data_IF_537193269110
#
_entry.id   IF_537193269110
#
_cell.length_a   1.000
_cell.length_b   1.000
_cell.length_c   1.000
_cell.angle_alpha   90.00
_cell.angle_beta   90.00
_cell.angle_gamma   90.00
#
_symmetry.space_group_name_H-M   'P 1'
#
loop_
_entity.id
_entity.type
_entity.pdbx_description
1 polymer ?
#
# COMPACT_ATOMS: atom_id res chain seq x y z
N UNK A 1 -1.29 2.39 5.54
CA UNK A 1 -0.21 3.26 5.36
C UNK A 1 0.43 3.27 4.03
N UNK A 2 0.50 4.41 3.60
CA UNK A 2 1.49 4.68 2.00
C UNK A 2 2.14 5.51 2.12
N UNK A 3 3.76 5.16 1.35
CA UNK A 3 4.77 5.84 1.13
C UNK A 3 4.47 7.12 0.51
N UNK A 4 5.17 8.66 0.80
CA UNK A 4 5.07 9.44 0.05
C UNK A 4 5.50 9.39 -1.34
N UNK A 5 7.00 8.73 -0.96
CA UNK A 5 8.20 8.86 -2.24
C UNK A 5 7.44 7.82 -2.81
N UNK A 6 7.90 6.33 -2.24
CA UNK A 6 7.56 5.11 -2.74
C UNK A 6 6.72 4.62 -3.60
N UNK A 7 5.52 5.02 -3.18
CA UNK A 7 3.98 4.90 -3.29
C UNK A 7 3.50 3.48 -2.67
N UNK A 8 4.47 2.86 -1.89
CA UNK A 8 4.19 1.79 -1.08
C UNK A 8 3.69 1.79 -0.07
N UNK A 9 2.35 0.99 -0.62
CA UNK A 9 1.63 0.32 0.80
C UNK A 9 1.91 -0.36 1.74
N UNK A 10 1.21 -0.25 2.80
CA UNK A 10 1.33 -1.42 4.02
C UNK A 10 -0.14 -1.56 4.90
N UNK A 11 -0.39 -2.05 4.70
CA UNK A 11 -2.03 -2.77 5.58
C UNK A 11 -1.44 -3.97 6.51
N UNK A 12 -1.61 -2.56 7.72
CA UNK A 12 -1.07 -3.36 9.12
C UNK A 12 -2.02 -3.90 9.36
N UNK A 13 -2.79 -4.47 9.08
CA UNK A 13 -3.77 -4.88 9.56
C UNK A 13 -5.40 -4.44 9.54
N UNK A 14 -6.49 -5.33 9.67
CA UNK A 14 -8.25 -5.62 9.89
C UNK A 14 -8.68 -5.71 10.78
N UNK A 15 -8.90 -5.04 11.86
CA UNK A 15 -9.71 -4.81 12.89
C UNK A 15 -10.45 -3.81 13.48
N UNK A 16 -11.06 -4.18 14.32
CA UNK A 16 -11.74 -3.06 15.41
C UNK A 16 -10.61 -2.19 16.10
N UNK A 17 -10.60 -0.89 15.50
CA UNK A 17 -9.38 -0.49 16.22
C UNK A 17 -9.80 0.53 17.46
N UNK A 18 -9.10 -0.68 18.59
CA UNK A 18 -8.76 -0.76 20.03
C UNK A 18 -7.61 -0.01 20.31
N UNK A 19 -7.32 0.93 21.58
CA UNK A 19 -6.10 1.80 21.81
C UNK A 19 -4.88 0.43 21.91
N UNK A 20 -4.88 -0.42 22.65
CA UNK A 20 -4.08 -1.52 22.67
C UNK A 20 -3.62 -1.92 21.00
N UNK A 21 -4.91 -2.48 20.23
CA UNK A 21 -4.31 -2.82 18.96
C UNK A 21 -3.52 -1.58 17.90
N UNK A 22 -3.95 -0.45 18.00
CA UNK A 22 -3.24 0.26 17.16
C UNK A 22 -1.86 1.05 17.74
N UNK A 23 -1.98 0.48 19.37
CA UNK A 23 -0.36 1.27 19.72
C UNK A 23 0.58 -0.33 19.22
N UNK A 24 -0.23 -1.57 19.38
CA UNK A 24 0.84 -2.64 18.43
C UNK A 24 0.85 -2.71 16.94
N UNK A 25 0.16 -2.03 16.21
CA UNK A 25 0.39 -1.85 14.73
C UNK A 25 1.35 -0.82 14.83
N UNK A 26 1.58 -0.02 15.48
CA UNK A 26 2.77 1.11 15.26
C UNK A 26 3.66 0.60 16.09
N UNK A 27 4.27 -0.38 16.79
CA UNK A 27 5.28 -1.56 16.90
C UNK A 27 5.55 -2.04 15.82
N UNK A 28 4.51 -2.97 15.27
CA UNK A 28 4.98 -3.60 14.24
C UNK A 28 5.18 -2.57 13.00
N UNK A 29 5.00 -1.81 12.93
CA UNK A 29 5.31 -0.91 11.39
C UNK A 29 6.66 -0.31 11.86
N UNK A 30 7.12 -0.11 13.09
CA UNK A 30 8.97 0.14 13.56
C UNK A 30 9.66 -1.00 12.86
N UNK A 31 9.32 -2.41 13.56
CA UNK A 31 9.67 -3.69 13.46
C UNK A 31 9.99 -3.51 11.79
N UNK A 32 8.87 -3.55 10.99
CA UNK A 32 8.66 -3.80 9.36
C UNK A 32 9.72 -2.65 8.83
N UNK A 33 9.65 -1.38 9.35
CA UNK A 33 10.72 -0.61 9.02
C UNK A 33 11.96 -1.00 9.31
N UNK A 34 12.52 -1.26 10.18
CA UNK A 34 13.96 -1.75 10.98
C UNK A 34 14.31 -2.71 9.91
N UNK A 35 13.44 -3.83 9.59
CA UNK A 35 13.78 -5.33 9.14
C UNK A 35 13.69 -4.49 7.39
N UNK A 36 13.14 -3.80 7.37
CA UNK A 36 13.28 -3.53 5.50
C UNK A 36 14.58 -2.36 4.91
N UNK A 37 15.39 -2.25 6.34
CA UNK A 37 16.70 -0.87 6.50
C UNK A 37 16.10 0.30 5.91
N UNK A 38 14.65 0.71 6.03
CA UNK A 38 14.00 1.78 5.88
C UNK A 38 13.82 2.76 7.48
N UNK A 39 14.00 4.12 6.78
CA UNK A 39 13.61 4.98 7.61
C UNK A 39 12.49 5.85 7.44
N UNK A 40 11.86 6.27 8.13
CA UNK A 40 10.33 7.31 7.88
C UNK A 40 10.48 8.30 8.86
N UNK A 41 10.99 9.41 8.53
CA UNK A 41 10.99 10.80 9.14
C UNK A 41 10.17 11.23 9.80
N UNK A 42 8.75 11.20 9.12
CA UNK A 42 7.58 11.49 9.45
C UNK A 42 6.48 10.49 9.33
N UNK A 43 5.70 10.86 9.89
CA UNK A 43 4.21 9.93 9.83
C UNK A 43 3.12 10.83 9.79
N UNK A 44 1.91 10.79 8.60
CA UNK A 44 0.96 11.74 8.90
C UNK A 44 -0.04 11.08 8.94
N UNK A 45 -0.83 11.45 9.93
CA UNK A 45 -2.20 10.42 10.70
C UNK A 45 -3.08 12.06 10.69
N UNK A 46 -4.49 11.39 10.42
CA UNK A 46 -5.57 12.51 10.46
C UNK A 46 -5.85 12.52 12.15
N UNK A 47 -6.76 13.20 12.85
CA UNK A 47 -7.14 13.87 13.89
C UNK A 47 -7.59 12.91 14.96
N UNK A 48 -8.20 11.80 14.11
CA UNK A 48 -8.92 10.96 15.10
C UNK A 48 -8.65 10.40 16.49
N UNK A 49 -9.85 10.35 16.95
CA UNK A 49 -9.54 10.16 18.27
C UNK A 49 -8.97 8.25 18.76
N UNK A 50 -8.92 7.76 17.72
CA UNK A 50 -8.25 6.29 17.63
C UNK A 50 -7.00 5.89 17.76
N UNK A 51 -6.09 7.63 17.63
CA UNK A 51 -4.54 6.75 17.80
C UNK A 51 -4.34 7.70 19.14
N UNK A 52 -4.01 6.53 20.13
CA UNK A 52 -4.08 6.65 21.50
C UNK A 52 -2.20 7.86 21.79
N UNK A 53 -1.99 8.56 22.45
CA UNK A 53 -0.71 9.19 22.89
C UNK A 53 0.54 8.27 22.66
N UNK A 54 0.12 6.86 23.10
CA UNK A 54 0.98 5.51 23.31
C UNK A 54 1.71 5.80 21.56
N UNK A 55 1.18 5.76 20.47
CA UNK A 55 1.02 5.39 19.42
C UNK A 55 2.20 6.74 18.49
N UNK A 56 2.00 8.04 19.30
CA UNK A 56 2.68 9.09 18.54
C UNK A 56 4.33 8.64 19.51
N UNK A 57 4.48 8.55 20.89
CA UNK A 57 5.38 7.96 21.92
C UNK A 57 6.49 6.67 21.02
N UNK A 58 5.69 5.84 20.95
CA UNK A 58 6.35 4.42 20.13
C UNK A 58 7.04 5.05 18.48
N UNK A 59 6.73 5.50 18.01
CA UNK A 59 7.22 6.40 16.67
C UNK A 59 8.06 7.63 17.16
N UNK A 60 7.64 7.91 17.89
CA UNK A 60 9.11 9.49 17.95
C UNK A 60 10.25 8.64 18.81
N UNK A 61 10.31 7.66 19.65
CA UNK A 61 11.11 6.83 20.20
C UNK A 61 11.68 5.88 18.97
N UNK A 62 11.45 5.59 17.93
CA UNK A 62 11.82 4.88 17.06
C UNK A 62 12.39 6.33 15.74
N UNK A 63 12.90 7.38 16.03
CA UNK A 63 12.81 8.32 15.18
C UNK A 63 12.01 8.61 14.30
N UNK A 64 10.54 8.83 14.35
CA UNK A 64 9.35 8.91 13.53
C UNK A 64 8.48 10.11 14.01
N UNK A 65 8.73 11.10 13.53
CA UNK A 65 7.70 12.30 13.73
C UNK A 65 5.92 12.33 13.71
N UNK A 66 5.58 11.99 14.74
CA UNK A 66 4.05 11.94 14.27
C UNK A 66 3.26 13.17 14.06
N UNK A 67 2.93 13.53 12.73
CA UNK A 67 3.12 14.50 12.11
C UNK A 67 0.84 14.89 11.93
N UNK A 68 0.15 15.93 12.79
CA UNK A 68 -1.36 15.84 12.73
C UNK A 68 -1.29 16.68 11.05
N UNK A 69 -2.15 15.97 10.42
CA UNK A 69 -3.15 16.46 9.14
C UNK A 69 -3.82 18.06 9.67
N UNK A 70 -3.39 18.90 8.64
CA UNK A 70 -3.79 19.93 9.36
C UNK A 70 -5.12 20.45 8.60
N UNK A 71 -5.49 21.13 9.77
CA UNK A 71 -7.30 21.36 9.36
C UNK A 71 -7.04 22.39 8.09
N UNK A 72 -8.16 21.68 6.65
CA UNK A 72 -7.96 22.75 5.64
C UNK A 72 -6.42 22.19 4.98
N UNK A 73 -5.88 21.70 4.92
CA UNK A 73 -4.67 21.13 3.90
C UNK A 73 -4.62 20.07 3.61
N UNK A 74 -5.60 19.64 2.72
CA UNK A 74 -6.30 18.54 1.59
C UNK A 74 -4.73 17.50 0.99
N UNK A 75 -3.82 18.36 1.14
CA UNK A 75 -2.55 17.43 0.06
C UNK A 75 -2.03 16.64 0.71
N UNK A 76 -2.05 16.85 2.42
CA UNK A 76 -1.29 16.02 3.53
C UNK A 76 -1.70 14.75 3.28
N UNK A 77 -3.28 14.26 2.84
CA UNK A 77 -3.53 13.03 2.82
C UNK A 77 -3.76 12.70 1.09
N UNK A 78 -4.03 13.31 0.33
CA UNK A 78 -4.22 13.45 -1.14
C UNK A 78 -3.91 12.21 -1.77
N UNK A 79 -2.92 11.49 -1.52
CA UNK A 79 -2.42 9.94 -1.87
C UNK A 79 -2.72 8.88 -1.04
N UNK A 80 -3.23 9.14 0.20
CA UNK A 80 -4.54 8.24 0.74
C UNK A 80 -5.28 8.46 0.29
N UNK A 81 -6.03 9.25 0.38
CA UNK A 81 -7.30 9.71 -0.05
C UNK A 81 -7.55 9.08 -1.62
N UNK A 82 -6.62 9.16 -3.00
CA UNK A 82 -6.74 8.63 -3.94
C UNK A 82 -7.04 7.04 -3.83
N UNK A 83 -5.76 6.48 -2.78
CA UNK A 83 -5.69 5.00 -3.12
C UNK A 83 -6.72 4.78 -2.66
N UNK A 84 -7.72 5.17 -1.28
CA UNK A 84 -8.44 4.28 -0.34
C UNK A 84 -9.88 4.22 -1.19
N UNK A 85 -10.23 4.93 -2.04
CA UNK A 85 -11.42 4.80 -2.90
C UNK A 85 -10.83 3.62 -3.83
N UNK A 86 -10.12 3.65 -4.40
CA UNK A 86 -9.55 2.44 -5.26
C UNK A 86 -9.54 1.23 -4.68
N UNK A 87 -9.03 0.88 -3.63
CA UNK A 87 -8.65 -0.22 -2.53
C UNK A 87 -10.37 -0.89 -2.20
N UNK A 88 -11.12 0.42 -2.29
CA UNK A 88 -12.79 -0.40 -1.97
C UNK A 88 -12.74 -0.76 -3.09
N UNK A 89 -12.88 -0.62 -4.19
CA UNK A 89 -13.79 -0.62 -5.35
C UNK A 89 -13.64 -1.88 -6.40
N UNK A 90 -11.95 -2.03 -6.58
CA UNK A 90 -11.09 -2.68 -7.15
C UNK A 90 -11.35 -4.47 -6.60
N UNK A 91 -10.53 -4.09 -5.03
CA UNK A 91 -11.13 -5.77 -4.62
C UNK A 91 -12.27 -5.50 -3.57
N UNK A 92 -12.60 -5.06 -2.85
CA UNK A 92 -13.45 -5.13 -1.76
C UNK A 92 -14.47 -4.92 -2.22
N UNK A 93 -15.62 -4.05 -3.32
CA UNK A 93 -17.17 -3.80 -3.48
C UNK A 93 -16.99 -5.21 -4.79
N UNK A 94 -15.89 -6.31 -5.22
CA UNK A 94 -16.03 -7.35 -6.25
C UNK A 94 -15.81 -8.63 -5.04
N UNK A 95 -15.74 -8.54 -4.01
CA UNK A 95 -15.07 -9.70 -3.31
C UNK A 95 -16.11 -9.88 -2.38
N UNK A 96 -17.10 -10.83 -2.15
CA UNK A 96 -17.83 -11.61 -1.07
C UNK A 96 -16.94 -11.93 0.26
N UNK A 97 -16.70 -10.66 1.21
CA UNK A 97 -16.27 -10.63 2.50
C UNK A 97 -16.74 -11.32 3.32
N UNK A 98 -16.20 -12.73 4.00
CA UNK A 98 -17.19 -13.39 4.64
C UNK A 98 -16.85 -13.16 6.31
N UNK A 99 -15.52 -12.96 6.38
CA UNK A 99 -14.83 -12.12 7.96
C UNK A 99 -13.55 -11.89 7.82
N UNK A 100 -12.96 -11.29 8.73
CA UNK A 100 -11.63 -10.60 9.02
C UNK A 100 -10.65 -10.96 8.51
N UNK A 101 -10.24 -12.58 8.54
CA UNK A 101 -9.75 -13.04 7.85
C UNK A 101 -9.18 -12.95 6.39
N UNK A 102 -10.67 -12.85 5.63
CA UNK A 102 -10.92 -12.78 3.95
C UNK A 102 -10.40 -11.61 3.72
N UNK A 103 -10.87 -10.58 4.50
CA UNK A 103 -10.94 -9.34 4.71
C UNK A 103 -9.09 -8.85 4.25
N UNK A 104 -8.59 -9.04 5.76
CA UNK A 104 -6.70 -9.21 5.25
C UNK A 104 -6.06 -10.01 4.64
N UNK A 105 -6.86 -11.50 3.77
CA UNK A 105 -6.02 -12.16 2.58
C UNK A 105 -6.52 -11.26 1.01
N UNK A 106 -7.90 -10.62 0.95
CA UNK A 106 -7.83 -9.68 0.10
C UNK A 106 -6.77 -8.31 0.12
N UNK A 107 -6.95 -7.23 0.88
CA UNK A 107 -6.34 -5.90 0.92
C UNK A 107 -4.51 -6.44 0.93
N UNK A 108 -4.22 -7.44 1.43
CA UNK A 108 -3.13 -7.88 1.33
C UNK A 108 -2.53 -8.85 -0.59
N UNK A 109 -3.76 -9.48 -0.63
CA UNK A 109 -2.96 -9.72 -2.18
C UNK A 109 -3.63 -8.81 -3.07
N UNK A 110 -4.00 -7.79 -2.92
CA UNK A 110 -4.05 -6.26 -3.55
C UNK A 110 -3.32 -5.25 -3.23
N UNK A 111 -2.28 -5.47 -2.05
CA UNK A 111 -1.30 -4.50 -1.77
C UNK A 111 -0.25 -5.42 -2.64
N UNK A 112 -0.03 -6.55 -2.64
CA UNK A 112 0.97 -7.21 -3.29
C UNK A 112 0.60 -6.79 -5.04
N UNK A 113 -0.24 -6.80 -5.67
CA UNK A 113 -0.53 -6.72 -7.01
C UNK A 113 0.02 -4.62 -7.37
N UNK A 114 -0.77 -4.04 -6.06
CA UNK A 114 -0.19 -2.91 -5.95
C UNK A 114 1.04 -2.44 -6.20
N UNK A 115 2.22 -3.01 -5.59
CA UNK A 115 3.91 -3.52 -5.74
C UNK A 115 4.32 -3.57 -6.63
N UNK A 116 3.56 -4.57 -7.39
CA UNK A 116 4.63 -5.51 -8.55
C UNK A 116 3.84 -5.50 -10.04
N UNK A 117 2.35 -4.68 -9.72
CA UNK A 117 1.72 -5.05 -10.81
C UNK A 117 1.15 -3.59 -11.57
N UNK A 118 1.09 -2.56 -10.60
CA UNK A 118 0.03 -1.54 -10.58
C UNK A 118 1.27 -0.34 -11.11
N UNK A 119 1.26 0.43 -12.38
CA UNK A 119 2.05 1.70 -12.55
C UNK A 119 1.49 3.02 -11.69
N UNK A 120 2.51 3.80 -11.16
CA UNK A 120 1.89 5.10 -10.64
C UNK A 120 2.81 6.59 -11.27
N UNK A 121 1.71 7.05 -12.11
CA UNK A 121 2.50 8.24 -12.76
C UNK A 121 3.36 9.27 -11.91
N UNK A 122 3.07 9.66 -10.35
CA UNK A 122 4.15 9.95 -9.51
C UNK A 122 5.02 9.08 -9.10
N UNK A 123 5.68 7.94 -9.80
CA UNK A 123 6.73 7.90 -9.66
C UNK A 123 7.19 7.33 -10.68
N UNK A 124 7.12 8.07 -12.52
CA UNK A 124 7.66 7.98 -13.57
C UNK A 124 6.87 6.71 -14.01
N UNK A 125 5.65 6.19 -13.35
CA UNK A 125 5.31 4.79 -13.82
C UNK A 125 5.86 3.86 -13.69
N UNK A 126 6.25 3.82 -12.74
CA UNK A 126 7.55 2.65 -12.02
C UNK A 126 6.47 1.93 -11.51
N UNK A 127 6.91 0.88 -10.74
CA UNK A 127 5.84 0.18 -9.40
C UNK A 127 7.19 0.15 -8.41
N UNK A 128 5.89 0.54 -7.15
CA UNK A 128 6.07 0.73 -6.11
C UNK A 128 7.68 -0.16 -5.81
N UNK A 129 7.66 -1.26 -6.24
CA UNK A 129 8.82 -2.53 -5.45
C UNK A 129 9.41 -3.32 -6.69
N UNK A 130 8.90 -2.52 -7.53
CA UNK A 130 9.64 -3.60 -9.01
C UNK A 130 9.81 -1.85 -9.77
N UNK A 131 11.43 -2.41 -10.61
CA UNK A 131 11.60 -1.13 -11.56
C UNK A 131 11.15 -1.40 -12.44
N UNK A 132 10.82 -0.67 -13.87
CA UNK A 132 10.06 -0.60 -15.13
C UNK A 132 11.51 -1.95 -16.30
N UNK A 133 10.40 -2.80 -16.31
CA UNK A 133 10.84 -3.37 -17.40
C UNK A 133 12.11 -2.70 -18.59
N UNK A 134 13.04 -3.25 -19.17
CA UNK A 134 14.14 -2.76 -19.99
C UNK A 134 12.96 -3.00 -20.90
N UNK A 135 13.07 -1.81 -22.22
CA UNK A 135 12.63 -1.43 -23.34
C UNK A 135 12.47 -3.00 -24.22
N UNK A 136 11.53 -3.35 -24.94
CA UNK A 136 11.52 -4.25 -25.96
C UNK A 136 12.24 -3.19 -27.49
N UNK A 137 13.35 -3.62 -27.35
CA UNK A 137 13.80 -3.42 -28.76
C UNK A 137 13.37 -4.43 -30.36
N UNK A 138 13.37 -5.05 -29.72
CA UNK A 138 13.26 -6.32 -30.74
C UNK A 138 12.08 -6.29 -31.69
N UNK A 139 11.70 -5.76 -33.35
CA UNK A 139 10.62 -5.50 -33.82
C UNK A 139 9.67 -7.02 -33.70
N UNK A 140 10.05 -7.77 -34.17
CA UNK A 140 9.46 -9.19 -33.94
C UNK A 140 8.79 -9.72 -32.49
N UNK A 141 9.22 -9.19 -31.57
CA UNK A 141 8.29 -8.95 -30.21
C UNK A 141 7.55 -7.81 -30.17
N UNK A 142 7.82 -6.69 -30.96
CA UNK A 142 6.45 -5.87 -30.78
C UNK A 142 5.62 -6.51 -31.47
N UNK A 143 5.68 -6.63 -32.59
CA UNK A 143 5.06 -6.90 -33.40
C UNK A 143 4.19 -8.07 -33.32
N UNK A 144 4.46 -9.00 -32.29
CA UNK A 144 3.60 -10.78 -31.81
C UNK A 144 4.05 -10.51 -30.27
N UNK A 145 3.22 -9.56 -29.07
CA UNK A 145 3.98 -10.16 -27.64
C UNK A 145 3.48 -11.20 -27.30
N UNK A 146 3.78 -12.33 -26.59
CA UNK A 146 3.48 -13.21 -25.82
C UNK A 146 3.16 -12.75 -24.55
N UNK A 147 1.63 -12.61 -24.24
CA UNK A 147 1.54 -12.44 -23.07
C UNK A 147 0.39 -12.99 -22.99
N UNK A 148 1.29 -13.61 -20.98
CA UNK A 148 0.65 -14.13 -20.34
C UNK A 148 -0.05 -13.46 -19.16
N UNK A 149 -1.24 -13.85 -18.77
CA UNK A 149 -2.73 -13.73 -18.00
C UNK A 149 -2.46 -14.75 -16.34
N UNK A 150 -2.59 -13.93 -15.57
CA UNK A 150 -2.75 -14.46 -14.02
C UNK A 150 -3.40 -14.18 -13.28
N UNK A 151 -4.56 -14.72 -13.23
CA UNK A 151 -5.62 -14.06 -11.93
C UNK A 151 -5.38 -14.45 -10.68
N UNK A 152 -5.68 -13.34 -9.90
CA UNK A 152 -5.86 -13.43 -8.62
C UNK A 152 -7.05 -13.25 -7.38
N UNK A 153 -7.37 -13.16 -6.32
CA UNK A 153 -8.74 -13.08 -5.97
C UNK A 153 -10.25 -13.72 -6.69
N UNK A 154 -9.61 -14.66 -7.43
CA UNK A 154 -10.78 -15.53 -8.22
C UNK A 154 -11.27 -14.66 -9.52
N UNK A 155 -9.74 -13.97 -9.97
CA UNK A 155 -10.29 -13.37 -10.94
C UNK A 155 -10.31 -11.81 -11.07
N UNK A 156 -10.71 -11.60 -10.11
CA UNK A 156 -10.77 -10.13 -9.84
C UNK A 156 -9.77 -9.33 -9.78
N UNK A 157 -8.59 -9.80 -9.74
CA UNK A 157 -7.12 -8.99 -10.27
C UNK A 157 -6.81 -9.69 -11.55
N UNK A 158 -6.08 -8.99 -12.40
CA UNK A 158 -5.24 -9.18 -13.55
C UNK A 158 -4.03 -9.44 -13.36
N UNK A 159 -3.02 -9.57 -13.18
CA UNK A 159 -1.35 -9.47 -13.94
C UNK A 159 -1.22 -10.13 -15.46
N UNK A 160 -0.43 -9.27 -15.87
CA UNK A 160 -0.11 -9.48 -17.36
C UNK A 160 1.84 -9.34 -17.36
N UNK A 161 2.30 -10.73 -17.97
CA UNK A 161 3.63 -10.34 -18.20
C UNK A 161 3.83 -10.83 -19.56
N UNK A 162 4.76 -10.39 -20.11
CA UNK A 162 5.87 -10.84 -21.02
C UNK A 162 5.96 -12.71 -20.69
N UNK A 163 5.43 -13.31 -21.71
CA UNK A 163 6.65 -14.80 -21.45
C UNK A 163 7.90 -14.41 -22.43
N UNK A 164 9.03 -14.28 -21.87
CA UNK A 164 10.32 -14.58 -22.03
C UNK A 164 10.73 -15.73 -22.74
#
# INVERSE_FOLDING_TARGET
MIEHAGRRIRVLGAAHPTTSWVTQVAKGLVMDLEDAGCRAGFLIRDRDGTFPTLFDTVLNDAGTEAVLGGVRMPRMHSILERWMPICRREPLDRTLICNQRHLLHALRAFEDFHHFHWTHQGIADARPLRPLPMPISDPEQITRPDIRRRQRLGGILHEYRHAA
#
